data_IF_978303288175
#
_entry.id   IF_978303288175
#
_cell.length_a   1.000
_cell.length_b   1.000
_cell.length_c   1.000
_cell.angle_alpha   90.00
_cell.angle_beta   90.00
_cell.angle_gamma   90.00
#
_symmetry.space_group_name_H-M   'P 1'
#
loop_
_entity.id
_entity.type
_entity.pdbx_description
1 polymer ?
#
# COMPACT_ATOMS: atom_id res chain seq x y z
N UNK A 1 -28.46 -8.67 -71.19
CA UNK A 1 -27.62 -9.72 -70.17
C UNK A 1 -27.75 -8.84 -69.52
N UNK A 2 -28.80 -9.99 -68.67
CA UNK A 2 -29.25 -9.50 -66.63
C UNK A 2 -28.51 -8.30 -66.52
N UNK A 3 -29.38 -7.26 -65.53
CA UNK A 3 -28.67 -7.10 -64.56
C UNK A 3 -30.21 -7.68 -63.66
N UNK A 4 -29.87 -8.54 -62.94
CA UNK A 4 -30.76 -8.49 -61.49
C UNK A 4 -30.54 -7.52 -60.47
N UNK A 5 -31.39 -7.43 -59.22
CA UNK A 5 -31.10 -6.93 -57.81
C UNK A 5 -32.04 -6.29 -57.28
N UNK A 6 -33.20 -6.48 -57.19
CA UNK A 6 -34.10 -6.28 -55.86
C UNK A 6 -33.66 -6.46 -54.59
N UNK A 7 -33.42 -6.06 -53.43
CA UNK A 7 -34.01 -5.97 -52.23
C UNK A 7 -34.54 -4.82 -51.58
N UNK A 8 -35.29 -4.84 -50.84
CA UNK A 8 -36.40 -3.84 -50.43
C UNK A 8 -35.76 -4.38 -48.17
N UNK A 9 -36.15 -3.38 -47.65
CA UNK A 9 -36.88 -3.39 -46.13
C UNK A 9 -35.55 -3.18 -45.04
N UNK A 10 -35.82 -2.82 -44.53
CA UNK A 10 -36.38 -2.50 -43.62
C UNK A 10 -35.54 -0.62 -42.03
N UNK A 11 -36.88 -0.67 -41.92
CA UNK A 11 -37.21 0.67 -41.13
C UNK A 11 -37.03 0.09 -39.56
N UNK A 12 -36.02 0.59 -38.36
CA UNK A 12 -36.29 0.40 -36.99
C UNK A 12 -34.74 1.53 -36.77
N UNK A 13 -35.11 2.62 -35.68
CA UNK A 13 -35.70 2.71 -34.49
C UNK A 13 -34.79 2.58 -33.40
N UNK A 14 -33.38 3.25 -33.48
CA UNK A 14 -32.79 3.17 -32.45
C UNK A 14 -32.03 4.83 -31.77
N UNK A 15 -32.64 5.28 -31.29
CA UNK A 15 -32.11 5.84 -29.54
C UNK A 15 -31.05 6.28 -29.84
N UNK A 16 -30.58 7.33 -29.85
CA UNK A 16 -29.39 8.06 -29.25
C UNK A 16 -29.15 7.20 -27.86
N UNK A 17 -27.78 6.83 -27.88
CA UNK A 17 -26.75 6.97 -27.19
C UNK A 17 -25.62 7.34 -27.28
N UNK A 18 -25.86 8.88 -27.87
CA UNK A 18 -24.19 9.47 -27.61
C UNK A 18 -23.42 8.64 -26.62
N UNK A 19 -22.34 7.75 -26.75
CA UNK A 19 -21.39 7.18 -26.18
C UNK A 19 -21.09 8.44 -25.63
N UNK A 20 -21.21 9.00 -24.30
CA UNK A 20 -20.38 9.77 -23.62
C UNK A 20 -19.14 9.18 -23.57
N UNK A 21 -17.75 9.38 -24.60
CA UNK A 21 -16.44 9.43 -24.36
C UNK A 21 -16.73 9.84 -22.78
N UNK A 22 -16.03 8.89 -21.48
CA UNK A 22 -15.86 9.56 -20.17
C UNK A 22 -15.00 10.15 -20.71
N UNK A 23 -15.38 11.57 -20.48
CA UNK A 23 -14.45 12.76 -20.39
C UNK A 23 -13.88 12.63 -19.27
N UNK A 24 -12.46 12.67 -19.41
CA UNK A 24 -11.48 12.74 -18.59
C UNK A 24 -11.65 14.13 -17.93
N UNK A 25 -12.55 14.52 -17.34
CA UNK A 25 -12.65 15.87 -16.53
C UNK A 25 -12.05 15.45 -15.23
N UNK A 26 -10.73 16.60 -15.59
CA UNK A 26 -9.86 16.68 -14.57
C UNK A 26 -10.00 16.39 -12.66
N UNK A 27 -9.91 16.11 -12.49
CA UNK A 27 -10.20 15.33 -10.97
C UNK A 27 -9.50 16.44 -10.11
N UNK A 28 -9.84 17.66 -10.32
CA UNK A 28 -9.50 18.94 -9.40
C UNK A 28 -9.83 18.63 -7.89
N UNK A 29 -8.50 17.94 -6.84
CA UNK A 29 -9.16 18.32 -5.80
C UNK A 29 -9.04 19.89 -5.31
N UNK A 30 -10.10 19.57 -3.82
CA UNK A 30 -10.42 20.88 -3.44
C UNK A 30 -9.34 21.48 -2.75
N UNK A 31 -8.68 22.70 -3.21
CA UNK A 31 -7.31 23.83 -2.58
C UNK A 31 -6.93 23.48 -1.21
N UNK A 32 -7.80 22.76 -0.14
CA UNK A 32 -7.21 22.68 0.95
C UNK A 32 -7.00 21.04 1.67
N UNK A 33 -6.68 20.39 0.11
CA UNK A 33 -5.95 18.76 0.45
C UNK A 33 -4.86 18.89 -0.51
N UNK A 34 -4.31 18.54 0.69
CA UNK A 34 -2.96 17.76 0.76
C UNK A 34 -2.99 16.79 -0.76
N UNK A 35 -2.49 17.27 -1.82
CA UNK A 35 -2.58 16.21 -3.00
C UNK A 35 -1.73 15.57 -2.92
N UNK A 36 0.00 15.88 -2.32
CA UNK A 36 0.79 14.41 -1.95
C UNK A 36 0.61 13.26 -0.93
N UNK A 37 -0.62 13.61 -0.18
CA UNK A 37 -0.95 13.24 0.52
C UNK A 37 -2.06 12.20 0.21
N UNK A 38 -2.71 12.54 -1.00
CA UNK A 38 -3.42 11.77 -1.29
C UNK A 38 -3.33 10.62 -2.31
N UNK A 39 -2.32 11.41 -3.25
CA UNK A 39 -1.37 10.01 -4.20
C UNK A 39 -0.75 9.37 -3.52
N UNK A 40 -0.08 9.49 -2.30
CA UNK A 40 0.55 8.36 -1.67
C UNK A 40 -0.59 7.32 -1.43
N UNK A 41 -1.62 7.27 -0.98
CA UNK A 41 -2.85 6.50 -0.85
C UNK A 41 -2.90 5.42 -1.49
N UNK A 42 -2.76 3.98 -1.00
CA UNK A 42 -3.31 2.79 -1.70
C UNK A 42 -4.45 2.97 -2.38
N UNK A 43 -4.49 2.70 -3.45
CA UNK A 43 -5.73 2.34 -4.57
C UNK A 43 -6.39 3.76 -5.06
N UNK A 44 -5.26 4.82 -5.06
CA UNK A 44 -5.53 5.79 -6.06
C UNK A 44 -5.26 5.62 -7.13
N UNK A 45 -6.24 6.27 -7.82
CA UNK A 45 -6.07 6.16 -9.78
C UNK A 45 -5.48 6.87 -10.51
N UNK A 46 -4.29 6.79 -10.54
CA UNK A 46 -3.41 8.11 -11.14
C UNK A 46 -2.81 7.65 -12.79
N UNK A 47 -2.43 8.41 -13.77
CA UNK A 47 -1.37 8.84 -14.75
C UNK A 47 -0.60 9.10 -15.13
N UNK A 48 0.78 8.97 -15.40
CA UNK A 48 1.38 9.88 -15.46
C UNK A 48 1.32 11.22 -16.42
N UNK A 49 1.85 12.44 -15.75
CA UNK A 49 1.32 13.86 -16.49
C UNK A 49 2.18 13.49 -17.73
N UNK A 50 3.65 13.43 -18.01
CA UNK A 50 4.81 13.22 -18.65
C UNK A 50 4.67 12.48 -19.68
N UNK A 51 3.88 11.35 -19.53
CA UNK A 51 3.21 10.77 -20.64
C UNK A 51 2.22 11.08 -21.65
N UNK A 52 2.45 11.82 -22.84
CA UNK A 52 1.28 12.47 -23.61
C UNK A 52 0.71 11.33 -24.47
N UNK A 53 0.58 10.14 -24.56
CA UNK A 53 -0.20 9.18 -24.76
C UNK A 53 -1.68 9.06 -24.83
N UNK A 54 -2.35 9.10 -25.87
CA UNK A 54 -4.08 9.55 -25.75
C UNK A 54 -4.35 7.99 -25.29
N UNK A 55 -3.87 7.01 -25.53
CA UNK A 55 -4.05 5.50 -25.12
C UNK A 55 -3.22 4.92 -23.78
N UNK A 56 -2.94 5.97 -22.92
CA UNK A 56 -2.01 5.86 -21.65
C UNK A 56 -2.94 5.32 -20.37
N UNK A 57 -2.50 3.95 -20.31
CA UNK A 57 -3.25 2.83 -19.09
C UNK A 57 -2.92 4.02 -17.96
N UNK A 58 -4.41 3.70 -17.13
CA UNK A 58 -4.51 4.30 -15.96
C UNK A 58 -3.84 3.31 -15.16
N UNK A 59 -2.86 3.58 -14.19
CA UNK A 59 -2.02 3.03 -13.26
C UNK A 59 -3.06 2.92 -11.62
N UNK A 60 -2.46 2.24 -10.73
CA UNK A 60 -3.15 2.44 -9.60
C UNK A 60 -2.32 2.25 -8.41
N UNK A 61 -2.10 3.30 -7.45
CA UNK A 61 -1.14 3.54 -6.90
C UNK A 61 -1.49 2.18 -5.37
N UNK A 62 0.20 1.14 -5.57
CA UNK A 62 -0.09 -0.10 -4.53
C UNK A 62 0.65 -0.03 -3.28
N UNK A 63 1.71 1.18 -2.89
CA UNK A 63 2.57 1.36 -2.14
C UNK A 63 2.90 2.89 -2.06
N UNK A 64 3.36 3.52 -0.83
CA UNK A 64 4.11 4.43 -0.76
C UNK A 64 5.17 4.41 0.40
N UNK A 65 6.25 3.77 0.09
CA UNK A 65 7.62 3.58 1.04
C UNK A 65 7.71 4.29 1.83
N UNK A 66 8.36 4.38 3.06
CA UNK A 66 8.38 5.47 4.09
C UNK A 66 10.14 6.37 3.78
N UNK A 67 10.48 6.19 2.24
CA UNK A 67 11.54 6.62 1.69
C UNK A 67 11.40 8.26 0.63
N UNK A 68 12.50 8.86 0.66
CA UNK A 68 12.46 9.95 -0.42
C UNK A 68 12.74 9.65 -1.79
N UNK A 69 12.76 9.83 -3.25
CA UNK A 69 13.12 10.21 -4.07
C UNK A 69 14.68 10.40 -4.26
N UNK A 70 15.40 10.31 -3.64
CA UNK A 70 16.43 10.41 -3.72
C UNK A 70 16.99 9.01 -3.11
N UNK A 71 16.51 8.60 -2.00
CA UNK A 71 17.07 7.37 -1.39
C UNK A 71 16.57 6.09 -1.82
N UNK A 72 15.12 5.93 -2.96
CA UNK A 72 14.52 4.94 -3.59
C UNK A 72 15.14 4.80 -5.06
N UNK A 73 15.80 3.01 -4.62
CA UNK A 73 16.28 3.08 -6.32
C UNK A 73 15.22 2.71 -7.16
N UNK A 74 14.67 3.18 -8.35
CA UNK A 74 14.02 2.71 -9.37
C UNK A 74 14.17 1.38 -10.17
N UNK A 75 15.66 1.30 -10.69
CA UNK A 75 15.98 0.40 -11.20
C UNK A 75 17.88 0.73 -11.32
N UNK A 76 18.26 -1.10 -12.01
CA UNK A 76 19.50 -0.83 -12.07
C UNK A 76 20.04 -0.50 -13.67
N UNK A 77 20.45 0.56 -13.83
CA UNK A 77 21.32 0.77 -15.27
C UNK A 77 22.70 -0.14 -15.43
N UNK A 78 22.33 -1.31 -16.45
CA UNK A 78 23.45 -1.83 -16.79
C UNK A 78 24.58 -0.94 -18.03
N UNK A 79 24.39 0.41 -18.30
CA UNK A 79 25.21 0.89 -19.00
C UNK A 79 26.30 1.53 -18.28
N UNK A 80 25.61 2.50 -16.89
CA UNK A 80 26.41 3.16 -15.88
C UNK A 80 26.79 2.39 -14.90
N UNK A 81 26.42 0.86 -14.72
CA UNK A 81 26.70 0.06 -13.54
C UNK A 81 26.35 0.29 -12.74
N UNK A 82 25.41 0.53 -12.30
CA UNK A 82 24.82 1.05 -11.09
C UNK A 82 23.36 1.23 -10.47
N UNK A 83 22.71 1.72 -9.52
CA UNK A 83 21.38 1.69 -9.31
C UNK A 83 21.03 3.20 -9.68
N UNK A 84 20.05 3.77 -10.22
CA UNK A 84 19.62 4.88 -10.24
C UNK A 84 18.25 4.94 -9.61
N UNK A 85 18.54 6.45 -8.89
CA UNK A 85 17.34 6.56 -8.21
C UNK A 85 16.23 6.84 -8.71
N UNK A 86 14.77 7.05 -8.02
CA UNK A 86 13.60 8.01 -8.38
C UNK A 86 14.12 9.66 -9.30
N UNK A 87 14.71 10.04 -7.99
CA UNK A 87 15.62 11.22 -8.02
C UNK A 87 16.19 11.89 -9.42
N UNK A 88 17.08 10.76 -9.56
CA UNK A 88 17.83 10.44 -10.81
C UNK A 88 17.64 10.49 -12.29
N UNK A 89 15.78 9.38 -12.28
CA UNK A 89 15.47 9.91 -13.31
C UNK A 89 14.30 10.80 -13.39
N UNK A 90 14.27 11.51 -12.09
CA UNK A 90 13.37 12.66 -12.11
C UNK A 90 13.76 13.87 -11.91
N UNK A 91 14.85 14.61 -12.30
CA UNK A 91 15.70 15.34 -12.07
C UNK A 91 14.64 17.17 -11.89
N UNK A 92 13.85 17.04 -12.27
CA UNK A 92 12.79 18.33 -12.68
C UNK A 92 11.96 18.50 -11.13
N UNK A 93 11.89 16.99 -10.48
CA UNK A 93 11.07 16.96 -9.61
C UNK A 93 12.03 17.02 -8.15
N UNK A 94 11.55 17.14 -7.21
CA UNK A 94 11.79 17.64 -5.72
C UNK A 94 12.32 16.15 -5.15
N UNK A 95 13.75 15.87 -5.10
CA UNK A 95 14.26 14.57 -4.30
C UNK A 95 14.03 14.37 -3.16
N UNK A 96 13.52 15.44 -2.53
CA UNK A 96 12.94 14.92 -0.73
C UNK A 96 11.66 14.71 -0.84
N UNK A 97 10.84 14.42 -1.65
CA UNK A 97 9.56 14.36 -1.91
C UNK A 97 9.65 12.58 -1.95
N UNK A 98 8.39 12.81 -0.76
CA UNK A 98 8.75 10.92 -0.78
C UNK A 98 7.92 10.16 -2.31
N UNK A 99 8.49 8.69 -1.78
CA UNK A 99 8.06 7.87 -2.93
C UNK A 99 6.53 7.23 -3.63
N UNK A 100 5.95 7.23 -4.40
CA UNK A 100 4.77 6.23 -4.99
C UNK A 100 4.74 5.11 -5.96
N UNK A 101 4.66 4.54 -5.75
CA UNK A 101 4.66 3.39 -5.91
C UNK A 101 3.12 2.71 -7.08
N UNK A 102 3.32 2.31 -8.38
CA UNK A 102 2.32 2.17 -9.43
C UNK A 102 2.14 1.15 -9.90
N UNK A 103 0.94 0.20 -10.07
CA UNK A 103 0.86 -0.65 -11.21
C UNK A 103 0.04 -0.49 -12.50
N UNK A 104 0.34 -0.43 -13.47
CA UNK A 104 -0.78 -0.63 -14.80
C UNK A 104 -2.30 -1.13 -14.10
N UNK A 105 -3.31 -0.61 -14.41
CA UNK A 105 -4.38 -1.20 -13.82
C UNK A 105 -4.95 -2.43 -14.87
N UNK A 106 -4.39 -2.84 -16.28
CA UNK A 106 -4.16 -4.00 -17.04
C UNK A 106 -3.88 -4.63 -16.59
N UNK A 107 -2.49 -4.77 -16.25
CA UNK A 107 -1.85 -5.58 -15.95
C UNK A 107 -2.29 -6.23 -13.94
N UNK A 108 -2.73 -5.23 -13.58
CA UNK A 108 -3.54 -5.60 -12.36
C UNK A 108 -4.88 -6.69 -12.51
N UNK A 109 -5.57 -6.41 -13.04
CA UNK A 109 -6.80 -7.13 -13.73
C UNK A 109 -6.85 -8.54 -14.44
N UNK A 110 -5.15 -8.32 -15.67
CA UNK A 110 -4.88 -9.81 -15.71
C UNK A 110 -4.30 -10.54 -14.79
N UNK A 111 -3.23 -10.10 -14.08
CA UNK A 111 -2.66 -11.22 -13.35
C UNK A 111 -2.72 -11.28 -12.02
N UNK A 112 -3.29 -10.43 -11.14
CA UNK A 112 -3.73 -9.71 -9.70
C UNK A 112 -4.93 -9.45 -9.45
N UNK A 113 -5.74 -9.97 -10.19
CA UNK A 113 -7.36 -9.44 -9.94
C UNK A 113 -7.47 -9.70 -8.28
N UNK A 114 -6.95 -10.78 -7.61
CA UNK A 114 -7.29 -10.94 -6.33
C UNK A 114 -7.32 -10.00 -5.05
N UNK A 115 -6.17 -9.27 -5.70
CA UNK A 115 -6.07 -7.99 -4.83
C UNK A 115 -6.70 -6.57 -5.25
N UNK A 116 -7.70 -6.58 -5.74
CA UNK A 116 -8.35 -5.51 -6.23
C UNK A 116 -9.47 -5.82 -5.34
N UNK A 117 -10.61 -4.30 -5.00
CA UNK A 117 -9.97 -3.23 -5.05
C UNK A 117 -8.67 -3.13 -3.82
N UNK A 118 -7.39 -2.23 -4.12
CA UNK A 118 -6.42 -2.12 -3.35
C UNK A 118 -6.76 -1.08 -1.80
N UNK A 119 -7.22 -1.99 -0.93
CA UNK A 119 -7.68 -1.26 0.06
C UNK A 119 -6.49 -0.31 1.53
N UNK A 120 -5.31 -1.12 1.30
CA UNK A 120 -4.15 -1.27 1.64
C UNK A 120 -2.82 -1.59 0.81
N UNK A 121 -1.64 -0.86 1.63
CA UNK A 121 -0.21 -1.14 0.82
C UNK A 121 0.17 -2.55 0.38
N UNK A 122 0.14 -2.63 -0.57
CA UNK A 122 0.67 -4.13 -1.28
C UNK A 122 2.20 -4.33 -1.63
N UNK A 123 2.28 -5.84 -0.83
CA UNK A 123 4.33 -6.26 -0.63
C UNK A 123 4.65 -6.16 -2.07
N UNK A 124 4.84 -5.28 -2.49
CA UNK A 124 5.79 -5.16 -3.90
C UNK A 124 6.50 -7.02 -4.11
N UNK A 125 7.37 -7.79 -3.20
CA UNK A 125 7.72 -9.22 -3.94
C UNK A 125 6.33 -10.28 -3.83
N UNK A 126 5.27 -9.87 -3.53
CA UNK A 126 3.77 -10.64 -4.17
C UNK A 126 3.45 -10.49 -5.41
N UNK A 127 4.13 -9.17 -6.53
CA UNK A 127 3.63 -9.40 -7.51
C UNK A 127 4.26 -9.84 -8.72
N UNK A 128 3.34 -10.76 -9.24
CA UNK A 128 3.78 -11.03 -10.77
C UNK A 128 4.07 -9.84 -11.88
N UNK A 129 3.55 -8.92 -11.90
CA UNK A 129 3.57 -7.80 -12.71
C UNK A 129 4.53 -6.60 -12.38
N UNK A 130 4.99 -5.76 -13.29
CA UNK A 130 5.49 -4.74 -13.61
C UNK A 130 5.16 -3.58 -12.74
N UNK A 131 5.59 -2.59 -11.95
CA UNK A 131 4.96 -1.67 -11.10
C UNK A 131 6.65 -0.76 -11.42
N UNK A 132 6.26 0.56 -10.73
CA UNK A 132 6.97 1.98 -11.26
C UNK A 132 6.68 2.33 -10.01
N UNK A 133 8.19 3.29 -9.87
CA UNK A 133 8.16 4.71 -8.67
C UNK A 133 8.13 5.87 -9.11
N UNK A 134 7.40 6.79 -8.61
CA UNK A 134 7.73 8.15 -9.05
C UNK A 134 7.40 8.99 -7.88
N UNK A 135 7.65 10.63 -8.62
CA UNK A 135 7.25 11.66 -7.65
C UNK A 135 5.89 11.59 -7.32
N UNK A 136 5.49 12.04 -6.39
CA UNK A 136 4.34 12.42 -6.63
C UNK A 136 3.28 13.36 -6.87
N UNK A 137 4.66 14.79 -7.31
CA UNK A 137 4.13 16.01 -8.50
C UNK A 137 4.19 15.50 -9.94
N UNK A 138 4.94 14.02 -9.92
CA UNK A 138 4.83 13.93 -11.64
C UNK A 138 3.31 13.05 -12.00
N UNK A 139 3.12 12.57 -10.69
CA UNK A 139 1.10 11.61 -11.44
C UNK A 139 -0.07 12.85 -11.31
N UNK A 140 -0.82 12.74 -12.19
CA UNK A 140 -1.93 13.03 -12.13
C UNK A 140 -3.47 11.75 -11.58
N UNK A 141 -4.02 12.22 -10.74
CA UNK A 141 -5.32 11.84 -9.77
C UNK A 141 -6.31 11.35 -11.14
N UNK A 142 -6.82 10.48 -11.34
CA UNK A 142 -8.07 10.59 -12.18
C UNK A 142 -8.73 9.68 -11.14
N UNK A 143 -9.04 9.26 -9.98
CA UNK A 143 -10.22 8.93 -9.51
C UNK A 143 -9.50 8.17 -8.05
N UNK A 144 -10.52 8.16 -6.97
CA UNK A 144 -10.19 8.18 -5.30
C UNK A 144 -10.94 7.35 -5.48
N UNK A 145 -10.75 6.30 -4.55
CA UNK A 145 -11.53 5.39 -3.94
C UNK A 145 -12.09 5.90 -2.75
N UNK A 146 -13.26 5.24 -2.60
CA UNK A 146 -14.03 5.82 -1.28
C UNK A 146 -13.70 5.63 0.43
N UNK A 147 -12.66 4.74 0.47
CA UNK A 147 -11.62 4.54 1.67
C UNK A 147 -10.71 5.96 2.03
N UNK A 148 -10.11 6.58 0.84
CA UNK A 148 -10.02 7.39 1.09
C UNK A 148 -10.29 9.09 2.04
N UNK A 149 -10.18 9.56 2.77
CA UNK A 149 -10.64 10.76 3.66
C UNK A 149 -10.32 11.97 2.75
N UNK A 150 -10.90 12.62 1.53
CA UNK A 150 -10.67 14.16 1.04
C UNK A 150 -11.05 14.91 2.53
N UNK A 151 -10.76 15.19 2.95
CA UNK A 151 -10.93 16.13 4.56
C UNK A 151 -12.06 17.47 3.94
N UNK A 152 -13.27 16.95 4.22
CA UNK A 152 -14.34 18.36 3.92
C UNK A 152 -15.30 18.80 5.13
N UNK A 153 -14.45 19.51 5.74
CA UNK A 153 -14.99 20.81 7.03
C UNK A 153 -16.21 21.48 6.23
N UNK A 154 -17.46 21.17 6.12
CA UNK A 154 -18.74 21.66 6.66
C UNK A 154 -20.22 21.01 5.58
N UNK A 155 -21.38 20.42 6.30
CA UNK A 155 -21.88 20.68 6.81
C UNK A 155 -22.13 19.88 7.85
N UNK A 156 -22.99 20.78 8.57
CA UNK A 156 -23.77 20.15 10.35
C UNK A 156 -25.36 19.91 9.87
N UNK A 157 -25.99 18.92 10.34
CA UNK A 157 -27.30 18.93 10.48
C UNK A 157 -27.03 18.21 11.81
N UNK A 158 -27.53 19.02 13.46
CA UNK A 158 -27.38 18.20 14.15
C UNK A 158 -28.94 17.32 14.76
N UNK A 159 -29.29 16.66 14.51
CA UNK A 159 -30.43 15.75 14.97
C UNK A 159 -30.35 15.00 16.02
N UNK A 160 -30.13 15.94 17.44
CA UNK A 160 -30.32 15.27 18.64
C UNK A 160 -31.98 14.38 18.96
N UNK A 161 -31.65 13.50 19.82
CA UNK A 161 -33.36 12.85 20.75
C UNK A 161 -32.50 11.45 20.64
N UNK A 162 -32.78 11.26 22.11
CA UNK A 162 -33.18 11.61 23.54
C UNK A 162 -32.90 10.73 24.57
N UNK A 163 -32.93 11.18 25.43
CA UNK A 163 -32.70 10.94 26.88
C UNK A 163 -33.37 10.04 27.36
N UNK A 164 -33.73 8.78 28.13
CA UNK A 164 -33.72 8.10 28.78
C UNK A 164 -33.37 7.40 30.05
N UNK A 165 -33.22 8.30 31.06
CA UNK A 165 -32.46 7.79 32.65
C UNK A 165 -33.48 7.12 32.70
N UNK A 166 -33.20 5.24 33.20
CA UNK A 166 -33.91 5.21 34.34
C UNK A 166 -32.86 3.95 35.16
N UNK A 167 -32.64 5.04 37.20
CA UNK A 167 -31.46 4.09 37.71
C UNK A 167 -32.77 3.56 38.41
N UNK A 168 -32.02 2.69 38.85
CA UNK A 168 -32.37 1.66 40.10
C UNK A 168 -31.54 0.40 40.56
N UNK A 169 -30.76 1.20 42.00
CA UNK A 169 -30.43 0.89 42.96
C UNK A 169 -31.03 -0.84 42.81
N UNK A 170 -29.57 -1.63 43.17
CA UNK A 170 -29.67 -3.14 44.49
C UNK A 170 -28.31 -3.44 45.03
N UNK A 171 -27.78 -3.19 45.61
CA UNK A 171 -26.62 -4.28 46.53
C UNK A 171 -27.28 -5.62 47.12
N UNK A 172 -26.57 -6.12 46.70
CA UNK A 172 -26.18 -7.52 47.37
C UNK A 172 -25.38 -8.82 46.23
N UNK A 173 -24.05 -9.04 46.71
CA UNK A 173 -24.00 -10.32 47.85
C UNK A 173 -24.16 -11.74 46.93
N UNK A 174 -23.30 -12.34 45.92
CA UNK A 174 -22.89 -13.71 46.39
C UNK A 174 -21.97 -14.49 45.28
N UNK A 175 -20.92 -14.58 46.10
CA UNK A 175 -20.26 -15.51 44.98
C UNK A 175 -21.08 -16.74 45.26
N UNK A 176 -20.08 -18.04 44.73
CA UNK A 176 -19.34 -18.21 43.54
C UNK A 176 -20.04 -19.09 42.41
N UNK A 177 -19.54 -18.87 41.04
CA UNK A 177 -19.86 -20.21 40.06
C UNK A 177 -19.07 -19.53 38.97
N UNK A 178 -17.84 -20.38 38.93
CA UNK A 178 -17.08 -20.99 37.36
C UNK A 178 -17.68 -21.18 36.78
N UNK A 179 -18.11 -20.86 35.08
CA UNK A 179 -18.03 -21.61 34.25
C UNK A 179 -16.93 -21.39 33.45
N UNK A 180 -15.65 -22.42 33.60
CA UNK A 180 -14.89 -22.88 32.49
C UNK A 180 -15.76 -22.42 30.98
N UNK A 181 -14.47 -22.17 30.15
CA UNK A 181 -14.58 -21.12 29.19
C UNK A 181 -13.68 -21.22 28.42
N UNK A 182 -12.83 -22.26 28.11
CA UNK A 182 -11.82 -22.54 27.43
C UNK A 182 -11.55 -21.66 26.32
N UNK A 183 -11.16 -20.47 26.12
CA UNK A 183 -10.52 -19.59 24.90
C UNK A 183 -9.04 -19.80 25.03
N UNK A 184 -8.39 -20.68 24.27
CA UNK A 184 -6.95 -20.84 24.31
C UNK A 184 -6.45 -19.98 23.82
N UNK A 185 -5.78 -18.68 24.71
CA UNK A 185 -4.72 -17.65 24.56
C UNK A 185 -3.77 -18.61 24.50
N UNK A 186 -3.55 -19.06 23.35
CA UNK A 186 -1.86 -19.36 23.32
C UNK A 186 -1.36 -18.32 23.81
N UNK A 187 -0.67 -17.89 24.76
CA UNK A 187 0.45 -17.29 25.70
C UNK A 187 1.69 -17.87 25.13
N UNK A 188 2.36 -16.87 24.05
CA UNK A 188 2.99 -17.97 23.38
C UNK A 188 4.39 -17.91 24.95
N UNK A 189 4.75 -19.20 24.69
CA UNK A 189 6.02 -19.56 25.34
C UNK A 189 7.08 -18.31 26.07
N UNK A 190 7.21 -17.98 26.76
CA UNK A 190 8.02 -16.52 27.87
C UNK A 190 9.82 -17.18 27.30
N UNK A 191 10.12 -17.38 26.23
CA UNK A 191 11.06 -17.19 25.76
C UNK A 191 12.12 -15.85 26.04
N UNK A 192 12.87 -15.84 27.09
CA UNK A 192 13.60 -14.88 27.47
C UNK A 192 14.74 -14.78 26.06
N UNK A 193 14.43 -13.58 25.81
CA UNK A 193 15.48 -13.37 24.65
C UNK A 193 17.42 -13.13 24.93
N UNK A 194 18.09 -14.14 24.63
CA UNK A 194 19.39 -14.16 25.16
C UNK A 194 20.04 -12.32 24.95
N UNK A 195 21.04 -12.04 26.66
CA UNK A 195 21.65 -10.51 26.43
C UNK A 195 22.22 -9.70 24.89
N UNK A 196 22.50 -10.88 24.22
CA UNK A 196 22.95 -10.66 22.91
C UNK A 196 21.94 -10.24 21.74
N UNK A 197 21.19 -11.42 21.97
CA UNK A 197 19.68 -10.92 21.22
C UNK A 197 18.79 -10.07 21.49
N UNK A 198 18.67 -9.06 22.62
CA UNK A 198 18.44 -8.59 23.11
C UNK A 198 18.84 -7.18 22.49
N UNK A 199 19.91 -7.24 22.95
CA UNK A 199 21.27 -5.99 22.51
C UNK A 199 21.16 -5.68 20.91
N UNK A 200 21.34 -7.13 20.03
CA UNK A 200 20.89 -7.05 18.87
C UNK A 200 20.19 -6.38 18.11
N UNK A 201 18.81 -6.52 18.83
CA UNK A 201 17.38 -6.07 18.46
C UNK A 201 17.66 -4.61 18.99
N UNK A 202 17.91 -4.06 20.05
CA UNK A 202 18.01 -2.82 20.36
C UNK A 202 18.78 -1.65 19.66
N UNK A 203 19.97 -2.87 18.72
CA UNK A 203 20.81 -1.99 17.75
C UNK A 203 20.51 -2.14 16.68
N UNK A 204 19.48 -2.80 15.98
CA UNK A 204 18.66 -3.00 15.16
C UNK A 204 17.62 -1.83 15.18
N UNK A 205 16.78 -1.53 16.23
CA UNK A 205 15.66 -0.93 16.50
C UNK A 205 15.94 0.52 16.46
N UNK A 206 17.40 1.43 16.12
CA UNK A 206 18.09 2.70 16.13
C UNK A 206 17.43 2.54 14.36
N UNK A 207 18.07 1.34 13.76
CA UNK A 207 18.26 2.35 12.75
C UNK A 207 16.78 1.10 11.56
N UNK A 208 15.78 0.63 12.04
CA UNK A 208 15.06 -0.10 11.73
C UNK A 208 13.40 -0.38 12.57
N UNK A 209 12.60 -0.92 11.86
CA UNK A 209 11.28 -1.37 12.68
C UNK A 209 11.63 -2.92 13.51
N UNK A 210 11.58 -2.77 14.59
CA UNK A 210 11.68 -4.52 14.62
C UNK A 210 11.09 -4.71 15.93
N UNK A 211 10.23 -5.58 15.12
CA UNK A 211 9.42 -6.68 16.11
C UNK A 211 9.94 -7.98 16.37
N UNK A 212 10.04 -8.45 17.79
CA UNK A 212 10.03 -10.00 18.33
C UNK A 212 8.78 -10.95 18.25
N UNK A 213 8.76 -12.23 17.32
CA UNK A 213 8.42 -12.88 16.96
C UNK A 213 8.89 -14.24 17.49
N UNK A 214 7.71 -15.30 17.95
CA UNK A 214 7.90 -16.39 18.89
C UNK A 214 7.37 -17.51 17.74
N UNK A 215 8.31 -18.57 17.27
CA UNK A 215 8.05 -19.27 16.52
C UNK A 215 8.41 -20.58 16.86
N UNK A 216 7.91 -21.76 16.28
CA UNK A 216 8.49 -23.13 17.20
C UNK A 216 9.60 -23.56 16.94
N UNK A 217 10.92 -22.92 16.47
CA UNK A 217 12.15 -22.91 16.65
C UNK A 217 12.81 -21.82 16.95
N UNK A 218 11.97 -20.68 18.05
CA UNK A 218 12.60 -20.14 18.88
C UNK A 218 11.92 -18.56 18.50
N UNK A 219 12.62 -17.60 19.53
CA UNK A 219 12.11 -15.97 19.30
C UNK A 219 13.34 -15.48 17.95
N UNK A 220 12.68 -14.98 17.04
CA UNK A 220 12.98 -14.36 15.73
C UNK A 220 12.93 -12.91 15.31
N UNK A 221 13.73 -12.19 15.46
CA UNK A 221 13.97 -10.86 15.28
C UNK A 221 12.91 -10.23 14.06
N UNK A 222 11.97 -9.68 13.75
CA UNK A 222 11.35 -9.15 12.39
C UNK A 222 11.94 -8.21 12.35
N UNK A 223 12.67 -8.22 11.76
CA UNK A 223 13.01 -6.70 10.84
C UNK A 223 12.71 -5.87 9.68
N UNK A 224 12.13 -4.67 9.96
CA UNK A 224 11.27 -4.12 8.80
C UNK A 224 12.04 -2.69 8.53
N UNK A 225 12.23 -2.71 7.36
CA UNK A 225 12.58 -1.09 7.08
C UNK A 225 12.76 -1.49 4.99
N UNK A 226 12.42 0.21 5.18
CA UNK A 226 12.08 0.20 3.97
C UNK A 226 11.03 -0.65 2.85
N UNK A 227 9.96 -1.12 3.54
CA UNK A 227 8.92 -2.24 3.17
C UNK A 227 9.58 -3.50 3.04
N UNK A 228 10.79 -3.63 3.89
CA UNK A 228 11.40 -5.09 3.43
C UNK A 228 11.61 -5.95 4.77
N UNK A 229 11.03 -6.65 4.92
CA UNK A 229 10.85 -7.26 6.05
C UNK A 229 12.32 -8.65 5.86
N UNK A 230 13.13 -8.40 7.04
CA UNK A 230 13.95 -9.75 7.70
C UNK A 230 13.53 -10.06 8.77
N UNK A 231 13.82 -11.41 9.07
CA UNK A 231 13.64 -12.38 10.02
C UNK A 231 15.13 -12.85 10.55
N UNK A 232 15.46 -12.70 11.66
CA UNK A 232 16.91 -12.98 12.19
C UNK A 232 16.44 -13.72 13.45
N UNK A 233 16.71 -15.24 13.38
CA UNK A 233 17.19 -16.12 14.46
C UNK A 233 18.49 -16.05 15.51
N UNK A 234 18.38 -16.42 16.39
CA UNK A 234 19.22 -16.72 17.68
C UNK A 234 20.30 -17.12 16.78
N UNK A 235 19.99 -18.44 16.00
CA UNK A 235 21.54 -18.80 15.57
C UNK A 235 22.19 -18.17 14.80
N UNK A 236 21.70 -16.67 14.62
CA UNK A 236 22.53 -15.68 13.16
C UNK A 236 22.18 -16.21 11.84
N UNK A 237 20.97 -16.98 11.93
CA UNK A 237 20.15 -17.02 10.42
C UNK A 237 19.53 -15.88 9.96
N UNK A 238 19.83 -15.47 8.72
CA UNK A 238 18.93 -14.23 8.37
C UNK A 238 18.18 -14.72 7.17
N UNK A 239 17.14 -14.65 7.28
CA UNK A 239 16.55 -15.23 6.49
C UNK A 239 15.70 -13.58 5.82
N UNK A 240 15.43 -13.38 4.24
CA UNK A 240 14.52 -12.08 3.42
C UNK A 240 16.03 -12.32 2.25
N UNK A 241 15.07 -11.71 1.17
CA UNK A 241 15.83 -11.29 0.43
C UNK A 241 16.16 -10.03 -0.31
N UNK A 242 16.95 -9.46 -0.18
CA UNK A 242 17.18 -7.93 -0.79
C UNK A 242 18.67 -7.44 -0.01
N UNK A 243 19.34 -6.08 -0.34
CA UNK A 243 20.37 -5.81 -0.23
C UNK A 243 20.51 -5.23 1.22
N UNK A 244 19.76 -5.29 2.07
CA UNK A 244 20.01 -5.01 3.56
C UNK A 244 19.94 -6.31 4.05
N UNK A 245 20.47 -7.29 3.41
CA UNK A 245 20.83 -8.35 4.11
C UNK A 245 22.69 -8.32 4.31
N UNK A 246 23.15 -8.08 3.47
CA UNK A 246 24.19 -7.74 3.54
C UNK A 246 24.73 -6.77 4.17
N UNK A 247 24.38 -5.84 4.83
CA UNK A 247 23.67 -4.91 6.22
C UNK A 247 23.72 -5.35 7.34
N UNK A 248 22.68 -6.31 7.55
CA UNK A 248 22.52 -6.97 8.58
C UNK A 248 23.66 -8.00 8.55
N UNK A 249 23.99 -8.82 7.89
CA UNK A 249 24.98 -9.78 8.57
C UNK A 249 26.55 -9.61 9.52
N UNK A 250 26.94 -8.00 9.09
CA UNK A 250 28.16 -7.37 9.83
C UNK A 250 27.83 -7.53 11.78
N UNK A 251 26.55 -6.77 11.52
CA UNK A 251 25.54 -6.70 13.07
C UNK A 251 25.20 -7.86 13.44
N UNK A 252 25.13 -8.87 12.62
CA UNK A 252 24.27 -10.37 13.22
C UNK A 252 25.60 -10.98 13.90
N UNK A 253 26.61 -10.74 13.08
CA UNK A 253 27.79 -11.39 13.60
C UNK A 253 28.81 -10.90 14.88
N UNK A 254 28.41 -9.93 15.17
CA UNK A 254 29.00 -8.98 16.04
C UNK A 254 28.85 -9.37 17.37
N UNK A 255 26.96 -9.68 17.21
CA UNK A 255 26.49 -10.06 18.70
C UNK A 255 26.20 -11.64 19.04
N UNK A 256 26.60 -12.44 17.69
CA UNK A 256 25.47 -13.83 18.02
C UNK A 256 27.19 -14.66 17.23
#
# INVERSE_FOLDING_TARGET
MSSSGEEASTAVGGEDVAGGEPQSEKYELPDNVDRTRVVTEPGVRVVDREDDDPDRDTAVVINAPPSTCEEWDAYYDRHEDGWVSVAEDNPDYDPDAPVVVIAFLPDLEDSNSDILPIENAVSLNSLEISYYSFPPGRLKIVDIPDHVEIGNESNGEASAADESEKEADSESDAEPAEPDGEDESEEPPEWELSEEFEALRDRLAESATVEVDHTEDGPVLAVEKLGTSYRIQEDGTITGDGALRDRLNPLVDEYL
#
